data_IF_046672747591
#
_entry.id   IF_046672747591
#
_cell.length_a   1.000
_cell.length_b   1.000
_cell.length_c   1.000
_cell.angle_alpha   90.00
_cell.angle_beta   90.00
_cell.angle_gamma   90.00
#
_symmetry.space_group_name_H-M   'P 1'
#
loop_
_entity.id
_entity.type
_entity.pdbx_description
1 polymer ?
#
# COMPACT_ATOMS: atom_id res chain seq x y z
N UNK A 1 -33.38 -14.25 52.14
CA UNK A 1 -32.20 -14.62 51.82
C UNK A 1 -32.76 -15.48 50.67
N UNK A 2 -32.97 -15.82 49.33
CA UNK A 2 -32.22 -16.16 48.45
C UNK A 2 -33.34 -16.27 47.34
N UNK A 3 -33.08 -15.47 46.45
CA UNK A 3 -34.19 -15.36 44.89
C UNK A 3 -33.13 -16.51 44.41
N UNK A 4 -34.12 -17.25 43.20
CA UNK A 4 -33.65 -17.78 42.09
C UNK A 4 -34.69 -17.48 41.11
N UNK A 5 -33.67 -17.12 40.07
CA UNK A 5 -34.60 -16.77 38.64
C UNK A 5 -33.12 -17.09 37.82
N UNK A 6 -34.04 -18.39 36.92
CA UNK A 6 -33.17 -18.33 35.97
C UNK A 6 -33.00 -19.50 35.19
N UNK A 7 -33.52 -19.56 33.49
CA UNK A 7 -32.92 -20.49 32.91
C UNK A 7 -34.41 -21.71 31.71
N UNK A 8 -35.26 -20.50 31.14
CA UNK A 8 -35.86 -20.99 30.27
C UNK A 8 -35.86 -20.18 28.84
N UNK A 9 -34.91 -19.41 28.87
CA UNK A 9 -35.13 -18.65 27.79
C UNK A 9 -33.88 -19.07 26.35
N UNK A 10 -33.08 -19.51 27.30
CA UNK A 10 -31.39 -19.47 26.84
C UNK A 10 -32.05 -20.74 25.20
N UNK A 11 -32.90 -21.92 25.44
CA UNK A 11 -33.05 -22.90 24.46
C UNK A 11 -34.11 -22.78 23.20
N UNK A 12 -34.56 -21.52 23.00
CA UNK A 12 -35.22 -20.90 21.57
C UNK A 12 -34.19 -20.43 20.61
N UNK A 13 -33.72 -19.94 20.92
CA UNK A 13 -32.52 -18.93 20.28
C UNK A 13 -31.80 -19.91 19.23
N UNK A 14 -31.26 -20.68 20.10
CA UNK A 14 -30.16 -21.96 19.34
C UNK A 14 -30.86 -22.42 18.09
N UNK A 15 -32.18 -23.05 18.37
CA UNK A 15 -32.85 -23.83 17.24
C UNK A 15 -33.03 -22.96 15.69
N UNK A 16 -32.80 -21.55 15.92
CA UNK A 16 -33.50 -21.07 14.73
C UNK A 16 -31.99 -21.01 13.54
N UNK A 17 -30.67 -20.97 14.43
CA UNK A 17 -29.63 -20.75 13.84
C UNK A 17 -29.13 -21.65 12.92
N UNK A 18 -29.91 -23.03 12.84
CA UNK A 18 -29.62 -24.33 12.52
C UNK A 18 -29.74 -24.43 10.47
N UNK A 19 -31.19 -24.17 10.31
CA UNK A 19 -31.63 -23.69 9.05
C UNK A 19 -32.05 -22.83 8.15
N UNK A 20 -30.38 -22.60 8.20
CA UNK A 20 -30.34 -21.15 6.65
C UNK A 20 -30.02 -22.21 5.38
N UNK A 21 -31.22 -21.98 4.60
CA UNK A 21 -31.38 -22.69 3.41
C UNK A 21 -30.34 -24.18 3.13
N UNK A 22 -30.92 -24.84 3.21
CA UNK A 22 -30.68 -26.56 3.48
C UNK A 22 -30.05 -26.74 1.68
N UNK A 23 -30.47 -26.23 0.46
CA UNK A 23 -29.85 -25.84 -0.48
C UNK A 23 -28.67 -24.99 -0.90
N UNK A 24 -28.46 -24.41 -0.35
CA UNK A 24 -27.17 -23.32 -0.12
C UNK A 24 -25.92 -23.62 -0.02
N UNK A 25 -24.82 -23.27 -0.37
CA UNK A 25 -23.66 -24.13 -0.52
C UNK A 25 -23.33 -23.13 1.67
N UNK A 26 -22.59 -24.35 2.18
CA UNK A 26 -22.34 -24.00 3.62
C UNK A 26 -20.72 -23.42 3.06
N UNK A 27 -20.99 -22.09 3.65
CA UNK A 27 -19.53 -21.24 3.35
C UNK A 27 -19.31 -21.27 4.51
N UNK A 28 -18.25 -22.21 4.73
CA UNK A 28 -17.59 -21.55 6.04
C UNK A 28 -17.09 -20.30 6.72
N UNK A 29 -17.01 -20.18 7.83
CA UNK A 29 -16.59 -18.33 7.99
C UNK A 29 -15.44 -18.71 7.96
N UNK A 30 -14.88 -17.80 6.63
CA UNK A 30 -13.67 -17.13 6.42
C UNK A 30 -12.96 -16.54 8.09
N UNK A 31 -12.05 -17.18 7.96
CA UNK A 31 -10.98 -16.45 9.39
C UNK A 31 -11.32 -14.85 8.94
N UNK A 32 -12.00 -13.77 9.67
CA UNK A 32 -11.20 -12.57 9.84
C UNK A 32 -10.36 -12.51 11.06
N UNK A 33 -8.74 -12.61 9.83
CA UNK A 33 -7.41 -12.07 10.57
C UNK A 33 -7.65 -10.78 10.54
N UNK A 34 -8.12 -9.93 11.59
CA UNK A 34 -8.30 -9.00 12.30
C UNK A 34 -6.47 -8.60 12.30
N UNK A 35 -5.84 -8.62 11.45
CA UNK A 35 -4.54 -8.78 10.83
C UNK A 35 -4.70 -7.22 12.16
N UNK A 36 -3.36 -7.77 13.64
CA UNK A 36 -2.88 -6.64 14.27
C UNK A 36 -1.97 -5.81 13.32
N UNK A 37 -1.61 -4.34 13.51
CA UNK A 37 -1.06 -3.01 13.06
C UNK A 37 0.51 -3.90 13.27
N UNK A 38 0.80 -4.54 14.41
CA UNK A 38 2.46 -5.19 14.31
C UNK A 38 2.68 -6.15 13.70
N UNK A 39 1.71 -7.24 13.26
CA UNK A 39 1.83 -8.39 12.54
C UNK A 39 1.99 -7.76 10.49
N UNK A 40 0.93 -6.76 10.66
CA UNK A 40 1.54 -6.02 9.33
C UNK A 40 2.02 -5.10 9.08
N UNK A 41 3.15 -4.98 10.48
CA UNK A 41 4.80 -4.32 10.23
C UNK A 41 5.44 -5.31 10.43
N UNK A 42 5.31 -6.12 10.86
CA UNK A 42 6.08 -7.31 10.32
C UNK A 42 6.23 -7.91 8.59
N UNK A 43 5.31 -7.86 8.12
CA UNK A 43 4.94 -8.40 7.27
C UNK A 43 5.83 -7.21 5.86
N UNK A 44 5.49 -6.11 6.66
CA UNK A 44 6.19 -4.76 5.41
C UNK A 44 7.49 -4.34 5.56
N UNK A 45 8.01 -5.49 7.01
CA UNK A 45 9.78 -5.30 6.98
C UNK A 45 10.45 -5.71 6.07
N UNK A 46 10.78 -5.30 4.90
CA UNK A 46 11.81 -5.78 3.73
C UNK A 46 13.15 -5.57 3.99
N UNK A 47 13.14 -4.68 5.17
CA UNK A 47 14.62 -3.65 4.94
C UNK A 47 15.01 -3.52 4.00
N UNK A 48 14.32 -2.32 3.02
CA UNK A 48 14.49 -1.31 2.15
C UNK A 48 14.82 -0.12 2.93
N UNK A 49 16.42 0.05 1.99
CA UNK A 49 17.20 1.68 2.44
C UNK A 49 16.89 2.75 1.51
N UNK A 50 15.97 3.72 1.56
CA UNK A 50 15.96 4.57 0.56
C UNK A 50 16.55 6.03 0.94
N UNK A 51 17.44 6.69 0.19
CA UNK A 51 17.74 8.23 0.40
C UNK A 51 17.42 9.20 -1.13
N UNK A 52 17.37 10.13 -0.82
CA UNK A 52 17.52 11.08 -1.74
C UNK A 52 18.35 12.60 -1.30
N UNK A 53 19.06 12.44 -2.71
CA UNK A 53 20.17 14.15 -2.25
C UNK A 53 19.05 15.25 -3.62
N UNK A 54 19.49 16.12 -3.01
CA UNK A 54 18.80 17.61 -3.73
C UNK A 54 20.14 18.58 -3.48
N UNK A 55 20.51 19.04 -5.42
CA UNK A 55 21.85 19.54 -5.21
C UNK A 55 20.92 21.28 -6.16
N UNK A 56 21.99 21.98 -6.25
CA UNK A 56 21.67 23.03 -7.20
C UNK A 56 21.38 22.69 -8.75
N UNK A 57 22.37 22.12 -9.43
CA UNK A 57 21.93 20.87 -10.82
C UNK A 57 21.20 20.24 -10.93
N UNK A 58 20.39 19.26 -9.61
CA UNK A 58 19.50 18.13 -9.88
C UNK A 58 19.27 17.62 -8.36
N UNK A 59 18.59 16.73 -8.73
CA UNK A 59 18.36 15.28 -7.72
C UNK A 59 18.81 14.02 -7.88
N UNK A 60 19.35 13.23 -6.74
CA UNK A 60 19.58 12.36 -7.06
C UNK A 60 19.20 11.12 -5.87
N UNK A 61 18.53 10.34 -6.60
CA UNK A 61 17.64 8.69 -5.50
C UNK A 61 18.29 7.77 -5.60
N UNK A 62 18.56 7.33 -4.65
CA UNK A 62 19.09 5.43 -4.33
C UNK A 62 18.26 4.87 -3.17
N UNK A 63 18.61 3.47 -3.14
CA UNK A 63 18.24 2.70 -2.62
C UNK A 63 19.06 1.25 -2.55
N UNK A 64 18.90 0.17 -1.47
CA UNK A 64 19.30 -0.61 -1.58
C UNK A 64 18.53 -2.00 -3.24
N UNK A 65 19.51 -2.87 -2.80
CA UNK A 65 18.67 -3.53 -4.04
C UNK A 65 18.65 -5.20 -3.70
N UNK A 66 18.49 -5.01 -2.45
CA UNK A 66 18.51 -6.83 -1.62
C UNK A 66 16.36 -6.63 -1.20
N UNK A 67 16.12 -7.64 -2.18
CA UNK A 67 15.07 -7.72 -1.13
C UNK A 67 14.53 -9.43 -0.57
N UNK A 68 14.27 -9.12 0.85
CA UNK A 68 14.08 -10.33 1.29
C UNK A 68 12.38 -10.59 1.80
N UNK A 69 12.36 -11.88 1.94
CA UNK A 69 11.08 -12.45 2.26
C UNK A 69 10.94 -12.81 3.88
N UNK A 70 10.19 -12.56 4.64
CA UNK A 70 10.57 -12.68 6.16
C UNK A 70 11.57 -12.24 6.71
N UNK A 71 11.93 -11.47 6.51
CA UNK A 71 13.28 -10.80 6.91
C UNK A 71 14.72 -12.20 7.26
N UNK A 72 14.43 -13.25 6.65
CA UNK A 72 15.21 -14.39 7.15
C UNK A 72 15.72 -15.24 5.65
N UNK A 73 15.17 -14.79 4.57
CA UNK A 73 15.47 -15.34 3.04
C UNK A 73 15.51 -14.58 2.14
N UNK A 74 16.84 -13.84 1.39
CA UNK A 74 16.63 -13.34 0.30
C UNK A 74 16.65 -14.23 -0.64
N UNK A 75 15.41 -12.88 -1.50
CA UNK A 75 15.03 -13.36 -2.95
C UNK A 75 15.55 -13.39 -3.58
N UNK A 76 16.22 -11.68 -3.62
CA UNK A 76 17.07 -11.22 -4.79
C UNK A 76 18.25 -10.47 -4.41
N UNK A 77 18.97 -10.03 -4.94
CA UNK A 77 19.85 -9.14 -4.61
C UNK A 77 20.19 -7.80 -5.64
N UNK A 78 19.23 -8.01 -6.92
CA UNK A 78 19.60 -7.05 -8.18
C UNK A 78 18.13 -6.68 -8.42
N UNK A 79 16.95 -6.04 -7.26
CA UNK A 79 16.19 -5.56 -7.03
C UNK A 79 16.31 -4.02 -7.57
N UNK A 80 15.70 -3.41 -8.98
CA UNK A 80 15.48 -2.02 -8.96
C UNK A 80 14.19 -1.33 -8.37
N UNK A 81 14.27 -0.86 -7.37
CA UNK A 81 13.27 0.60 -6.46
C UNK A 81 13.27 1.62 -6.84
N UNK A 82 13.89 2.31 -7.55
CA UNK A 82 13.89 3.25 -8.35
C UNK A 82 13.22 3.63 -9.92
N UNK A 83 11.95 3.98 -10.10
CA UNK A 83 11.03 4.15 -11.09
C UNK A 83 10.56 5.27 -11.39
N UNK A 84 11.15 5.59 -12.81
CA UNK A 84 10.78 6.74 -13.63
C UNK A 84 9.53 6.85 -13.56
N UNK A 85 8.60 7.77 -12.97
CA UNK A 85 7.37 8.41 -13.17
C UNK A 85 6.99 9.40 -13.87
N UNK A 86 7.91 10.29 -14.84
CA UNK A 86 8.33 11.35 -15.53
C UNK A 86 9.35 11.47 -16.17
N UNK A 87 9.36 11.94 -17.03
CA UNK A 87 10.44 12.45 -18.21
C UNK A 87 11.86 12.82 -17.40
N UNK A 88 11.77 13.82 -16.34
CA UNK A 88 12.55 14.44 -15.53
C UNK A 88 12.23 14.02 -14.49
N UNK A 89 11.46 12.96 -13.56
CA UNK A 89 11.37 12.50 -12.22
C UNK A 89 10.61 10.98 -12.26
N UNK A 90 11.84 10.55 -10.72
CA UNK A 90 11.59 9.31 -10.08
C UNK A 90 11.56 9.43 -9.00
N UNK A 91 10.81 8.14 -8.80
CA UNK A 91 10.60 7.66 -7.11
C UNK A 91 10.83 6.37 -6.45
N UNK A 92 11.47 6.24 -5.32
CA UNK A 92 11.55 5.07 -4.71
C UNK A 92 10.66 4.21 -4.03
N UNK A 93 10.59 3.00 -4.11
CA UNK A 93 9.85 1.94 -4.05
C UNK A 93 10.24 1.44 -2.32
N UNK A 94 9.60 1.55 -1.60
CA UNK A 94 9.66 1.44 -0.24
C UNK A 94 8.39 1.06 0.62
N UNK A 95 8.51 0.02 1.49
CA UNK A 95 7.35 -1.04 2.53
C UNK A 95 6.55 -1.63 1.74
N UNK A 96 5.27 -1.40 1.33
CA UNK A 96 4.06 -2.61 0.68
C UNK A 96 4.30 -2.67 -0.74
N UNK A 97 5.28 -3.80 -1.54
CA UNK A 97 5.08 -3.89 -2.46
C UNK A 97 4.26 -3.73 -3.46
N UNK A 98 2.94 -4.18 -3.31
CA UNK A 98 1.77 -3.79 -4.05
C UNK A 98 1.33 -2.43 -3.71
N UNK A 99 1.10 -2.14 -2.56
CA UNK A 99 0.94 -0.75 -2.43
C UNK A 99 1.69 0.58 -3.38
N UNK A 100 2.52 0.11 -3.29
CA UNK A 100 3.98 1.17 -4.67
C UNK A 100 3.90 0.69 -5.63
N UNK A 101 3.56 -0.12 -5.76
CA UNK A 101 3.05 -0.77 -7.33
C UNK A 101 2.15 0.30 -7.58
N UNK A 102 1.37 -0.04 -6.78
CA UNK A 102 -0.45 0.48 -7.47
C UNK A 102 0.04 1.94 -7.69
N UNK A 103 0.46 2.52 -6.28
CA UNK A 103 1.03 4.09 -6.20
C UNK A 103 1.77 4.45 -7.65
N UNK A 104 2.64 3.90 -7.87
CA UNK A 104 3.50 4.23 -9.71
C UNK A 104 2.85 3.70 -10.31
N UNK A 105 1.93 3.14 -10.98
CA UNK A 105 1.03 2.65 -11.90
C UNK A 105 0.35 3.98 -12.17
N UNK A 106 -1.03 4.31 -10.94
CA UNK A 106 -1.02 5.98 -11.13
C UNK A 106 -0.56 7.30 -11.55
N UNK A 107 0.41 7.37 -10.71
CA UNK A 107 1.47 8.46 -10.98
C UNK A 107 1.91 8.52 -12.80
N UNK A 108 1.95 7.34 -13.16
CA UNK A 108 2.54 7.41 -14.57
C UNK A 108 1.55 7.67 -15.52
N UNK A 109 0.50 7.08 -15.04
CA UNK A 109 -1.25 7.02 -15.86
C UNK A 109 -1.07 8.70 -15.44
N UNK A 110 -1.29 9.13 -14.76
CA UNK A 110 -1.83 10.72 -14.71
C UNK A 110 -0.45 11.47 -15.04
N UNK A 111 0.60 11.21 -15.27
CA UNK A 111 1.72 12.42 -16.24
C UNK A 111 1.23 12.27 -17.26
N UNK A 112 1.41 10.72 -18.01
CA UNK A 112 1.14 10.55 -19.54
C UNK A 112 -0.47 11.25 -19.92
N UNK A 113 -1.61 11.54 -18.87
CA UNK A 113 -2.92 11.85 -19.26
C UNK A 113 -2.94 13.29 -19.42
N UNK A 114 -1.64 14.25 -18.35
CA UNK A 114 -1.87 15.43 -17.92
C UNK A 114 -0.85 15.64 -19.74
N UNK A 115 0.15 15.49 -19.98
CA UNK A 115 0.77 15.69 -20.76
C UNK A 115 0.34 15.25 -22.28
N UNK A 116 -1.01 14.50 -22.34
CA UNK A 116 -1.41 14.28 -23.58
C UNK A 116 -2.61 15.02 -23.56
N UNK A 117 -3.17 15.83 -22.73
CA UNK A 117 -4.69 16.82 -22.77
C UNK A 117 -4.01 18.16 -22.63
N UNK A 118 -2.39 18.77 -22.20
CA UNK A 118 -1.87 20.04 -21.82
C UNK A 118 -1.00 20.26 -23.20
N UNK A 119 -0.30 19.37 -23.80
CA UNK A 119 0.71 19.30 -24.73
C UNK A 119 2.03 19.70 -24.27
N UNK A 120 1.96 19.52 -22.85
CA UNK A 120 3.48 19.84 -21.94
C UNK A 120 3.57 19.34 -20.84
N UNK A 121 4.49 18.59 -20.14
CA UNK A 121 4.49 17.81 -19.15
C UNK A 121 4.66 18.38 -17.95
N UNK A 122 4.46 17.96 -16.98
CA UNK A 122 3.99 18.14 -15.89
C UNK A 122 4.74 18.75 -15.09
N UNK A 123 4.25 19.98 -14.39
CA UNK A 123 6.04 20.37 -13.31
C UNK A 123 6.14 19.51 -12.21
N UNK A 124 7.00 19.42 -11.47
CA UNK A 124 7.38 18.49 -10.40
C UNK A 124 6.50 19.43 -9.44
N UNK A 125 6.56 20.50 -8.92
CA UNK A 125 5.51 21.17 -7.97
C UNK A 125 4.27 20.25 -8.40
N UNK A 126 3.80 20.23 -9.50
CA UNK A 126 2.26 19.27 -9.73
C UNK A 126 2.37 17.84 -9.30
N UNK A 127 3.13 17.28 -9.74
CA UNK A 127 3.83 15.72 -9.92
C UNK A 127 3.62 15.66 -8.03
N UNK A 128 4.43 16.43 -7.16
CA UNK A 128 4.47 16.47 -5.76
C UNK A 128 3.28 16.41 -5.07
N UNK A 129 2.30 17.44 -5.62
CA UNK A 129 1.31 17.20 -5.24
C UNK A 129 0.19 16.53 -5.23
N UNK A 130 0.01 15.66 -6.63
CA UNK A 130 -0.62 14.86 -6.74
C UNK A 130 -0.46 13.04 -6.25
N UNK A 131 1.23 13.34 -6.05
CA UNK A 131 1.64 12.35 -5.17
C UNK A 131 1.25 12.56 -4.26
N UNK A 132 1.23 13.36 -3.02
CA UNK A 132 0.57 13.23 -1.71
C UNK A 132 -0.75 13.40 -1.37
N UNK A 133 -1.38 13.56 -2.73
CA UNK A 133 -2.93 13.70 -2.69
C UNK A 133 -3.09 12.16 -2.39
N UNK A 134 -2.52 11.33 -3.75
CA UNK A 134 -2.61 9.62 -3.70
C UNK A 134 -2.57 9.01 -2.12
N UNK A 135 -1.02 9.73 -1.76
CA UNK A 135 -0.84 8.72 -0.16
C UNK A 135 -1.79 9.27 0.63
N UNK A 136 -2.53 10.29 0.38
CA UNK A 136 -3.73 11.10 1.91
C UNK A 136 -4.64 9.92 1.51
N UNK A 137 -5.35 10.14 -0.06
CA UNK A 137 -6.71 9.59 0.16
C UNK A 137 -6.64 8.29 -0.73
N UNK A 138 -5.90 7.33 -0.58
CA UNK A 138 -5.96 5.61 -1.21
C UNK A 138 -5.60 5.14 -0.26
N UNK A 139 -6.73 4.45 0.39
CA UNK A 139 -6.47 3.23 1.21
C UNK A 139 -5.44 2.54 0.79
N UNK A 140 -6.17 1.78 -0.46
CA UNK A 140 -5.07 0.77 -1.30
C UNK A 140 -3.30 0.94 -1.09
N UNK A 141 -3.08 2.13 -1.03
CA UNK A 141 -1.13 3.05 -0.99
C UNK A 141 -0.79 2.51 0.82
N UNK A 142 -1.54 1.27 1.38
CA UNK A 142 -1.26 0.93 2.92
C UNK A 142 0.40 0.83 3.14
N UNK A 143 1.08 1.77 4.30
CA UNK A 143 2.17 1.21 4.28
C UNK A 143 3.76 1.52 2.97
N UNK A 144 3.19 2.68 2.77
CA UNK A 144 4.48 3.14 1.89
C UNK A 144 5.47 4.60 2.29
N UNK A 145 6.42 4.95 2.33
CA UNK A 145 6.91 6.00 2.28
C UNK A 145 7.86 6.43 1.18
N UNK A 146 7.54 6.76 -0.12
CA UNK A 146 8.46 6.82 -0.86
C UNK A 146 9.20 8.12 -1.02
N UNK A 147 10.46 8.37 -1.88
CA UNK A 147 10.91 9.73 -2.11
C UNK A 147 10.13 9.70 -3.36
N UNK A 148 10.15 11.22 -4.06
CA UNK A 148 10.11 11.48 -4.99
C UNK A 148 10.48 12.89 -5.25
N UNK A 149 11.70 12.29 -6.52
CA UNK A 149 12.48 13.90 -6.98
C UNK A 149 12.54 13.46 -8.43
N UNK A 150 12.48 15.11 -8.61
CA UNK A 150 12.71 15.31 -10.05
C UNK A 150 13.25 16.65 -10.36
N UNK A 151 13.70 16.78 -11.81
CA UNK A 151 14.25 18.50 -12.14
C UNK A 151 13.00 19.01 -13.34
N UNK A 152 12.56 20.36 -13.04
CA UNK A 152 12.10 21.13 -14.13
C UNK A 152 12.81 22.64 -13.83
N UNK A 153 12.37 23.20 -15.02
CA UNK A 153 13.03 24.82 -15.47
C UNK A 153 11.84 26.27 -14.97
N UNK A 154 11.22 25.60 -14.09
CA UNK A 154 10.35 26.31 -13.12
C UNK A 154 10.94 26.58 -11.90
#
# INVERSE_FOLDING_TARGET
>A
MMTTTSDTDSRISTRRKLFSNPYGPELGNVPQQKMGREEMEEIVKTGTTTIGLSTAEGVVLATDMRASLGGRFIASKDVQKVEQVHPNAAVTMCGSVGGAQAFIRSLKAETNLYGMRRGKEMSIKALATLAGNFLRSNWTVFLISPILGGVDKE
#
